data_IF_892727696916
#
_entry.id   IF_892727696916
#
_cell.length_a   1.000
_cell.length_b   1.000
_cell.length_c   1.000
_cell.angle_alpha   90.00
_cell.angle_beta   90.00
_cell.angle_gamma   90.00
#
_symmetry.space_group_name_H-M   'P 1'
#
loop_
_entity.id
_entity.type
_entity.pdbx_description
1 polymer ?
#
# COMPACT_ATOMS: atom_id res chain seq x y z
N UNK A 1 -6.75 -14.01 -18.58
CA UNK A 1 -6.34 -12.77 -17.81
C UNK A 1 -5.77 -12.92 -16.17
N UNK A 2 -5.07 -13.29 -15.69
CA UNK A 2 -4.55 -13.61 -14.29
C UNK A 2 -5.79 -13.69 -13.03
N UNK A 3 -6.31 -14.32 -12.62
CA UNK A 3 -7.08 -14.67 -11.47
C UNK A 3 -5.94 -13.30 -10.32
N UNK A 4 -6.40 -12.50 -10.03
CA UNK A 4 -6.05 -12.13 -8.66
C UNK A 4 -6.36 -13.47 -7.82
N UNK A 5 -5.42 -13.63 -6.63
CA UNK A 5 -5.75 -13.85 -5.01
C UNK A 5 -6.87 -13.42 -4.40
N UNK A 6 -7.97 -13.68 -4.14
CA UNK A 6 -8.71 -12.60 -3.20
C UNK A 6 -7.84 -13.14 -1.49
N UNK A 7 -6.83 -12.22 -1.01
CA UNK A 7 -6.10 -12.16 0.06
C UNK A 7 -7.07 -11.35 1.05
N UNK A 8 -6.30 -11.64 2.51
CA UNK A 8 -6.53 -11.15 3.47
C UNK A 8 -6.78 -9.21 3.72
N UNK A 9 -7.82 -8.60 4.49
CA UNK A 9 -8.09 -7.86 4.39
C UNK A 9 -7.28 -6.52 3.37
N UNK A 10 -7.74 -6.27 2.51
CA UNK A 10 -6.98 -5.75 0.95
C UNK A 10 -6.18 -4.29 1.64
N UNK A 11 -4.65 -4.54 2.09
CA UNK A 11 -3.82 -3.27 2.35
C UNK A 11 -4.08 -2.37 1.34
N UNK A 12 -4.52 -3.02 0.08
CA UNK A 12 -4.34 -2.47 -1.03
C UNK A 12 -5.59 -1.25 -1.26
N UNK A 13 -6.49 -1.94 -0.81
CA UNK A 13 -8.16 -0.82 -0.85
C UNK A 13 -7.92 -0.13 0.35
N UNK A 14 -7.41 -0.10 1.25
CA UNK A 14 -7.30 0.95 2.54
C UNK A 14 -6.27 1.83 1.79
N UNK A 15 -5.02 1.24 1.29
CA UNK A 15 -3.97 2.24 0.64
C UNK A 15 -4.28 3.23 -0.32
N UNK A 16 -5.82 2.80 -0.74
CA UNK A 16 -6.31 3.55 -2.05
C UNK A 16 -7.36 4.45 -1.65
N UNK A 17 -8.11 4.23 -0.46
CA UNK A 17 -8.75 5.11 -0.05
C UNK A 17 -8.48 5.78 1.05
N UNK A 18 -6.93 5.18 1.55
CA UNK A 18 -6.10 6.74 2.23
C UNK A 18 -5.85 7.51 1.27
N UNK A 19 -5.16 7.43 -0.06
CA UNK A 19 -4.63 8.39 -0.75
C UNK A 19 -5.71 9.27 -1.50
N UNK A 20 -7.14 8.67 -1.75
CA UNK A 20 -7.88 9.72 -2.40
C UNK A 20 -8.94 10.50 -1.37
N UNK A 21 -8.12 10.48 -0.20
CA UNK A 21 -8.56 11.30 0.97
C UNK A 21 -7.44 12.70 0.95
N UNK A 22 -6.54 12.02 1.26
CA UNK A 22 -4.60 12.72 1.10
C UNK A 22 -3.85 12.27 0.59
N UNK A 23 -3.17 12.96 0.07
CA UNK A 23 -1.33 12.31 -0.37
C UNK A 23 -0.72 11.53 0.86
N UNK A 24 -0.65 10.50 1.09
CA UNK A 24 0.37 10.21 1.97
C UNK A 24 1.61 9.58 1.99
N UNK A 25 2.59 9.73 2.57
CA UNK A 25 3.78 9.00 2.37
C UNK A 25 3.46 7.66 2.12
N UNK A 26 4.84 6.93 1.72
CA UNK A 26 5.06 5.31 2.08
C UNK A 26 5.11 4.78 3.54
N UNK A 27 6.04 6.06 4.09
CA UNK A 27 5.92 5.45 6.06
C UNK A 27 4.54 5.73 6.79
N UNK A 28 3.84 7.17 6.33
CA UNK A 28 2.33 6.96 6.97
C UNK A 28 1.31 6.36 6.50
N UNK A 29 1.42 5.66 4.94
CA UNK A 29 0.50 4.19 5.04
C UNK A 29 0.91 3.35 5.50
N UNK A 30 2.07 2.95 5.57
CA UNK A 30 2.66 1.65 6.62
C UNK A 30 2.23 1.54 8.01
N UNK A 31 2.57 2.49 8.75
CA UNK A 31 2.10 3.08 9.73
C UNK A 31 0.23 3.01 10.41
N UNK A 32 -0.28 3.47 8.97
CA UNK A 32 -1.60 3.50 8.87
C UNK A 32 -2.44 2.08 8.79
N UNK A 33 -1.51 1.43 7.66
CA UNK A 33 -2.18 -0.24 7.21
C UNK A 33 -1.65 -1.19 8.94
N UNK A 34 -0.74 -0.82 9.14
CA UNK A 34 0.15 -1.45 10.38
C UNK A 34 -1.10 -1.26 12.12
N UNK A 35 -1.65 -0.19 12.36
CA UNK A 35 -2.29 0.02 13.09
C UNK A 35 -3.63 -0.47 12.70
N UNK A 36 -4.11 -0.98 11.22
CA UNK A 36 -5.30 -1.42 10.97
C UNK A 36 -5.33 -3.43 10.97
N UNK A 37 -3.95 -3.21 11.45
CA UNK A 37 -3.97 -4.78 12.02
C UNK A 37 -3.02 -5.56 10.42
N UNK A 38 -2.78 -4.48 9.39
CA UNK A 38 -2.42 -5.39 8.04
C UNK A 38 -1.20 -6.07 8.50
N UNK A 39 -0.51 -7.14 7.86
CA UNK A 39 0.55 -7.88 8.42
C UNK A 39 1.43 -7.24 7.04
N UNK A 40 2.70 -6.69 7.75
CA UNK A 40 3.79 -5.86 7.41
C UNK A 40 4.26 -6.44 5.48
N UNK A 41 4.13 -7.99 4.78
CA UNK A 41 4.19 -8.60 4.03
C UNK A 41 3.22 -7.96 3.12
N UNK A 42 1.59 -7.75 3.17
CA UNK A 42 0.81 -7.03 2.43
C UNK A 42 0.63 -5.72 2.51
N UNK A 43 1.19 -4.85 3.38
CA UNK A 43 1.58 -3.75 4.00
C UNK A 43 2.84 -3.28 2.16
N UNK A 44 3.60 -4.01 2.62
CA UNK A 44 5.36 -4.40 1.03
C UNK A 44 4.42 -4.01 -0.04
N UNK A 45 3.92 -5.58 -0.28
CA UNK A 45 3.40 -5.72 -1.63
C UNK A 45 2.33 -4.41 -2.29
N UNK A 46 1.83 -3.75 -1.35
CA UNK A 46 0.79 -2.32 -1.44
C UNK A 46 1.34 -1.69 -2.06
N UNK A 47 2.52 -1.13 -0.80
CA UNK A 47 3.09 0.13 -1.10
C UNK A 47 3.96 0.07 -2.78
N UNK A 48 4.83 -1.54 -3.06
CA UNK A 48 4.91 -1.58 -4.55
C UNK A 48 4.54 -1.22 -5.55
N UNK A 49 3.34 -1.80 -5.51
CA UNK A 49 2.16 -1.70 -6.30
C UNK A 49 2.32 -0.10 -6.96
N UNK A 50 1.70 0.33 -5.11
CA UNK A 50 1.67 1.74 -5.47
C UNK A 50 2.29 2.59 -6.08
N UNK A 51 3.84 2.76 -5.97
CA UNK A 51 4.77 3.16 -6.34
C UNK A 51 5.04 2.83 -8.19
N UNK A 52 4.78 0.89 -8.39
CA UNK A 52 4.97 1.28 -9.83
C UNK A 52 3.84 1.44 -10.34
N UNK A 53 2.60 1.67 -9.90
CA UNK A 53 1.64 2.63 -10.72
C UNK A 53 1.82 4.42 -10.76
N UNK A 54 2.70 4.94 -9.63
CA UNK A 54 3.03 6.07 -9.52
C UNK A 54 1.97 6.69 -8.96
N UNK A 55 1.29 6.21 -7.80
CA UNK A 55 0.44 6.67 -7.08
C UNK A 55 1.46 7.12 -6.14
N UNK A 56 2.82 6.42 -5.49
CA UNK A 56 3.31 7.37 -4.72
C UNK A 56 4.45 7.44 -5.36
N UNK A 57 5.23 8.59 -5.19
CA UNK A 57 6.33 9.25 -5.67
C UNK A 57 7.45 9.23 -4.28
N UNK A 58 7.55 8.38 -3.83
CA UNK A 58 8.67 8.14 -2.62
C UNK A 58 9.86 7.71 -3.39
N UNK A 59 10.59 7.67 -4.35
CA UNK A 59 11.81 7.11 -4.68
C UNK A 59 12.88 6.91 -3.87
N UNK A 60 12.22 6.63 -2.83
CA UNK A 60 13.59 6.01 -1.56
C UNK A 60 13.38 5.04 -1.21
N UNK A 61 12.56 3.99 -1.81
CA UNK A 61 12.21 2.42 -1.48
C UNK A 61 13.42 1.91 -2.67
N UNK A 62 14.44 2.15 -2.75
CA UNK A 62 15.63 1.87 -3.63
C UNK A 62 16.60 1.58 -2.46
N UNK A 63 16.49 0.17 -2.02
CA UNK A 63 17.24 -0.88 -1.15
C UNK A 63 16.94 -1.92 -0.63
#
# INVERSE_FOLDING_TARGET
>A
MARQPKAPPDAWQLALRLLTRRDYSSCELTARLRQRGCPQEEIEKALDRLQQLGYLDDRRYAQ
#
